data_IF_975557127771
#
_entry.id   IF_975557127771
#
_cell.length_a   1.000
_cell.length_b   1.000
_cell.length_c   1.000
_cell.angle_alpha   90.00
_cell.angle_beta   90.00
_cell.angle_gamma   90.00
#
_symmetry.space_group_name_H-M   'P 1'
#
loop_
_entity.id
_entity.type
_entity.pdbx_description
1 polymer ?
#
# COMPACT_ATOMS: atom_id res chain seq x y z
N UNK A 1 -25.92 -6.94 -23.30
CA UNK A 1 -25.59 -5.65 -22.29
C UNK A 1 -26.92 -5.15 -20.95
N UNK A 2 -27.19 -5.53 -20.50
CA UNK A 2 -28.32 -5.51 -19.42
C UNK A 2 -27.75 -3.91 -18.67
N UNK A 3 -28.91 -3.63 -19.14
CA UNK A 3 -29.16 -1.82 -17.95
C UNK A 3 -29.33 -2.23 -16.45
N UNK A 4 -28.98 -1.85 -15.72
CA UNK A 4 -29.26 -2.27 -14.76
C UNK A 4 -30.74 -1.34 -14.33
N UNK A 5 -31.69 -1.97 -13.51
CA UNK A 5 -33.14 -0.97 -13.05
C UNK A 5 -33.01 0.26 -12.82
N UNK A 6 -33.92 1.28 -12.16
CA UNK A 6 -33.32 2.78 -11.37
C UNK A 6 -33.08 2.21 -9.98
N UNK A 7 -33.71 1.28 -9.75
CA UNK A 7 -33.99 1.19 -8.15
C UNK A 7 -32.18 -0.19 -7.94
N UNK A 8 -32.24 -0.56 -8.53
CA UNK A 8 -30.82 -1.17 -8.53
C UNK A 8 -29.39 -0.43 -8.65
N UNK A 9 -29.63 0.48 -9.64
CA UNK A 9 -28.97 1.76 -10.10
C UNK A 9 -28.60 2.83 -8.57
N UNK A 10 -29.63 3.08 -8.08
CA UNK A 10 -29.66 3.67 -6.62
C UNK A 10 -29.39 2.78 -5.46
N UNK A 11 -29.68 1.29 -5.45
CA UNK A 11 -29.30 0.46 -4.35
C UNK A 11 -27.36 0.55 -4.54
N UNK A 12 -26.67 0.33 -5.73
CA UNK A 12 -25.45 0.41 -5.93
C UNK A 12 -24.93 1.59 -5.48
N UNK A 13 -25.39 2.93 -5.83
CA UNK A 13 -24.54 3.93 -5.28
C UNK A 13 -24.96 4.83 -3.96
N UNK A 14 -25.99 3.92 -3.52
CA UNK A 14 -26.06 4.21 -1.75
C UNK A 14 -25.24 3.09 -1.22
N UNK A 15 -24.96 1.78 -1.73
CA UNK A 15 -23.74 1.36 -1.00
C UNK A 15 -22.64 1.80 -1.28
N UNK A 16 -22.43 2.29 -2.60
CA UNK A 16 -20.81 3.19 -2.57
C UNK A 16 -20.46 4.08 -1.66
N UNK A 17 -21.74 5.19 -1.57
CA UNK A 17 -21.81 6.28 -0.48
C UNK A 17 -21.37 5.85 0.86
N UNK A 18 -22.16 4.73 1.12
CA UNK A 18 -22.29 4.30 2.84
C UNK A 18 -20.89 3.65 2.77
N UNK A 19 -19.97 3.13 1.57
CA UNK A 19 -18.37 3.12 1.98
C UNK A 19 -17.39 4.39 1.87
N UNK A 20 -17.96 4.90 1.27
CA UNK A 20 -17.22 6.51 1.22
C UNK A 20 -17.23 7.26 2.72
N UNK A 21 -18.36 7.12 2.94
CA UNK A 21 -18.62 8.06 4.51
C UNK A 21 -18.05 6.79 5.43
N UNK A 22 -17.56 6.03 5.42
CA UNK A 22 -16.63 4.70 6.51
C UNK A 22 -15.46 5.79 7.10
N UNK A 23 -15.18 6.00 8.15
CA UNK A 23 -14.04 6.11 8.68
C UNK A 23 -13.01 5.33 8.62
N UNK A 24 -12.86 4.32 7.78
CA UNK A 24 -11.93 3.13 7.14
C UNK A 24 -11.81 3.47 5.99
N UNK A 25 -12.70 4.52 5.34
CA UNK A 25 -11.91 4.56 3.81
C UNK A 25 -11.20 5.86 3.72
N UNK A 26 -10.90 6.87 4.68
CA UNK A 26 -9.42 7.60 4.80
C UNK A 26 -8.84 6.60 5.23
N UNK A 27 -7.50 7.32 4.46
CA UNK A 27 -5.93 6.67 4.58
C UNK A 27 -5.60 7.24 5.85
N UNK A 28 -5.54 8.68 6.36
CA UNK A 28 -5.18 8.86 7.26
C UNK A 28 -5.71 8.26 8.62
N UNK A 29 -7.15 8.10 8.42
CA UNK A 29 -8.07 7.79 9.75
C UNK A 29 -7.08 6.21 9.95
N UNK A 30 -7.29 5.47 9.07
CA UNK A 30 -6.37 3.77 8.99
C UNK A 30 -5.45 4.00 9.49
N UNK A 31 -4.28 5.40 8.85
CA UNK A 31 -2.99 5.45 9.96
C UNK A 31 -2.77 5.73 11.38
N UNK A 32 -3.17 6.46 11.53
CA UNK A 32 -3.42 7.30 13.05
C UNK A 32 -4.02 6.54 13.59
N UNK A 33 -4.90 4.95 13.36
CA UNK A 33 -5.56 4.06 13.87
C UNK A 33 -4.43 3.17 14.76
N UNK A 34 -3.60 2.95 13.44
CA UNK A 34 -2.74 1.76 13.09
C UNK A 34 -1.88 2.07 14.15
N UNK A 35 -1.15 3.82 14.51
CA UNK A 35 -0.47 4.13 15.22
C UNK A 35 -0.80 3.98 16.66
N UNK A 36 -1.99 4.33 16.95
CA UNK A 36 -2.37 4.14 18.28
C UNK A 36 -2.42 2.73 18.72
N UNK A 37 -3.00 1.37 17.98
CA UNK A 37 -2.66 0.66 18.37
C UNK A 37 -0.97 0.04 18.79
N UNK A 38 -0.14 0.36 16.98
CA UNK A 38 1.08 0.43 17.51
C UNK A 38 2.35 0.64 19.06
N UNK A 39 1.11 1.93 19.54
CA UNK A 39 1.67 2.51 20.82
C UNK A 39 1.15 1.73 21.80
N UNK A 40 -0.17 1.73 21.90
CA UNK A 40 -0.21 0.70 23.00
C UNK A 40 0.56 -1.06 23.34
N UNK A 41 0.62 -1.34 21.92
CA UNK A 41 1.80 -2.68 22.10
C UNK A 41 3.18 -2.40 21.79
N UNK A 42 3.77 -1.33 21.71
CA UNK A 42 4.86 -0.68 22.24
C UNK A 42 5.20 -0.35 23.82
N UNK A 43 3.88 0.08 24.70
CA UNK A 43 3.95 0.21 25.51
C UNK A 43 3.71 -0.83 26.55
N UNK A 44 3.10 -2.06 25.99
CA UNK A 44 2.82 -3.09 26.63
C UNK A 44 4.00 -3.62 26.55
N UNK A 45 4.95 -3.99 25.48
CA UNK A 45 5.92 -4.99 25.26
C UNK A 45 7.55 -4.54 25.86
N UNK A 46 7.28 -2.77 25.80
CA UNK A 46 8.37 -2.06 26.39
C UNK A 46 8.26 -2.47 28.04
N UNK A 47 7.13 -2.62 28.81
CA UNK A 47 6.86 -2.67 30.17
C UNK A 47 7.13 -4.00 30.48
N UNK A 48 6.60 -5.29 29.77
CA UNK A 48 6.79 -6.67 30.10
C UNK A 48 7.93 -7.51 29.83
N UNK A 49 8.92 -6.88 28.80
CA UNK A 49 10.02 -7.39 28.18
C UNK A 49 11.31 -6.71 28.81
N UNK A 50 11.13 -5.93 27.76
CA UNK A 50 12.48 -4.72 27.39
C UNK A 50 12.32 -3.72 26.59
N UNK A 51 11.91 -2.47 26.46
CA UNK A 51 12.04 -0.81 26.27
C UNK A 51 11.95 -1.33 24.48
N UNK A 52 13.92 -1.99 23.93
CA UNK A 52 13.93 -2.26 23.07
C UNK A 52 13.09 -3.35 21.89
N UNK A 53 12.68 -4.29 22.38
CA UNK A 53 11.16 -5.01 21.95
C UNK A 53 10.14 -4.06 21.81
N UNK A 54 10.20 -3.78 22.83
CA UNK A 54 8.80 -2.51 22.69
C UNK A 54 8.38 -1.65 21.53
N UNK A 55 9.63 -0.85 21.08
CA UNK A 55 9.50 -0.55 19.79
C UNK A 55 9.26 -0.96 19.22
N UNK A 56 10.28 -1.82 18.35
CA UNK A 56 10.07 -2.80 17.64
C UNK A 56 8.60 -2.95 17.22
N UNK A 57 7.82 -4.04 17.90
CA UNK A 57 6.82 -4.82 18.32
C UNK A 57 5.43 -3.95 17.52
N UNK A 58 5.99 -1.93 18.66
CA UNK A 58 4.79 -1.19 18.03
C UNK A 58 4.90 -0.63 16.57
N UNK A 59 6.39 -0.98 15.97
CA UNK A 59 6.37 -0.42 14.15
C UNK A 59 6.05 -1.54 13.64
N UNK A 60 6.10 -2.67 13.78
CA UNK A 60 5.32 -3.94 13.54
C UNK A 60 3.95 -4.13 13.39
N UNK A 61 3.76 -3.74 14.29
CA UNK A 61 2.36 -3.65 14.95
C UNK A 61 1.47 -2.40 14.15
N UNK A 62 1.83 -1.36 14.28
CA UNK A 62 2.03 -0.09 13.20
C UNK A 62 2.14 -0.93 11.97
N UNK A 63 2.78 -1.43 11.22
CA UNK A 63 2.81 -1.85 9.40
C UNK A 63 1.94 -2.92 9.31
N UNK A 64 1.55 -3.91 10.54
CA UNK A 64 0.96 -5.04 9.93
C UNK A 64 -0.71 -4.46 10.01
N UNK A 65 -1.48 -3.51 11.26
CA UNK A 65 -2.38 -2.94 11.24
C UNK A 65 -2.82 -1.75 10.11
N UNK A 66 -1.91 -0.96 9.40
CA UNK A 66 -2.02 -0.44 8.29
C UNK A 66 -2.43 -0.96 6.81
N UNK A 67 -1.53 -2.21 7.20
CA UNK A 67 -1.90 -3.15 5.61
C UNK A 67 -3.01 -4.10 6.21
N UNK A 68 -3.15 -4.46 7.26
CA UNK A 68 -4.61 -5.17 6.47
C UNK A 68 -5.70 -4.30 6.81
N UNK A 69 -6.12 -3.31 7.54
CA UNK A 69 -6.81 -2.08 7.51
C UNK A 69 -7.00 -1.05 6.25
N UNK A 70 -5.84 -1.45 5.03
CA UNK A 70 -5.87 -0.68 3.98
C UNK A 70 -6.61 -1.66 2.82
N UNK A 71 -5.90 -3.14 3.23
CA UNK A 71 -6.79 -4.14 2.18
C UNK A 71 -7.91 -4.41 2.81
N UNK A 72 -8.60 -4.56 3.85
CA UNK A 72 -10.03 -4.44 3.99
C UNK A 72 -10.54 -3.34 3.56
N UNK A 73 -10.45 -2.09 3.95
CA UNK A 73 -11.12 -1.27 3.21
C UNK A 73 -11.09 -1.50 1.69
N UNK A 74 -10.10 -1.22 1.18
CA UNK A 74 -9.92 -0.80 -0.62
C UNK A 74 -10.40 -2.23 -1.14
N UNK A 75 -10.13 -3.65 -0.70
CA UNK A 75 -11.16 -4.42 -1.44
C UNK A 75 -12.55 -4.91 -1.88
N UNK A 76 -13.38 -3.82 -0.67
CA UNK A 76 -14.99 -3.55 -1.18
C UNK A 76 -15.13 -2.37 -2.37
N UNK A 77 -14.04 -2.02 -2.79
CA UNK A 77 -13.99 -0.58 -4.16
C UNK A 77 -13.86 -2.16 -5.41
N UNK A 78 -15.03 -1.54 -6.37
CA UNK A 78 -14.82 -2.38 -7.35
C UNK A 78 -15.23 -1.30 -8.39
N UNK A 79 -14.10 -1.33 -9.24
CA UNK A 79 -14.43 -0.91 -11.09
C UNK A 79 -15.05 0.74 -10.64
N UNK A 80 -16.30 1.37 -10.71
CA UNK A 80 -16.57 2.25 -10.93
C UNK A 80 -16.85 3.23 -9.32
N UNK A 81 -16.39 1.96 -8.34
CA UNK A 81 -16.50 2.44 -6.82
C UNK A 81 -14.96 2.83 -6.53
N UNK A 82 -14.49 2.31 -7.48
CA UNK A 82 -12.80 2.51 -6.97
C UNK A 82 -12.43 3.95 -7.69
N UNK A 83 -13.06 4.16 -8.86
CA UNK A 83 -12.97 5.67 -9.14
C UNK A 83 -13.78 6.29 -7.97
N UNK A 84 -14.79 6.53 -7.78
CA UNK A 84 -15.37 7.27 -6.81
C UNK A 84 -14.48 7.87 -6.07
N UNK A 85 -13.93 6.27 -5.17
CA UNK A 85 -13.42 6.52 -3.73
C UNK A 85 -11.75 7.15 -3.70
N UNK A 86 -11.00 6.95 -5.52
CA UNK A 86 -9.90 7.69 -5.34
C UNK A 86 -9.50 9.16 -5.99
N UNK A 87 -10.79 9.26 -6.48
CA UNK A 87 -11.08 10.79 -6.70
C UNK A 87 -11.29 11.55 -6.00
N UNK A 88 -11.83 10.77 -4.86
CA UNK A 88 -12.31 11.67 -3.28
C UNK A 88 -10.92 11.30 -1.84
N UNK A 89 -10.22 10.52 -2.58
CA UNK A 89 -8.93 10.43 -1.59
C UNK A 89 -8.10 11.57 -1.35
N UNK A 90 -7.53 11.98 -0.38
CA UNK A 90 -8.02 13.06 0.32
C UNK A 90 -6.47 13.70 0.31
N UNK A 91 -6.54 15.25 1.05
CA UNK A 91 -6.13 16.45 0.87
C UNK A 91 -4.72 16.41 2.33
N UNK A 92 -4.51 15.52 2.80
CA UNK A 92 -3.89 14.45 3.61
C UNK A 92 -2.62 13.99 3.29
N UNK A 93 -2.65 13.29 2.25
CA UNK A 93 -1.43 12.43 1.34
C UNK A 93 -0.37 12.31 2.18
N UNK A 94 0.48 14.00 1.97
CA UNK A 94 1.58 13.76 2.43
C UNK A 94 1.55 13.49 3.79
N UNK A 95 0.75 13.93 4.74
CA UNK A 95 1.04 13.52 6.10
C UNK A 95 0.78 11.71 6.54
N UNK A 96 0.29 11.06 5.69
CA UNK A 96 0.40 9.78 5.13
C UNK A 96 1.71 9.15 4.98
N UNK A 97 2.13 9.52 3.71
CA UNK A 97 2.78 9.47 3.37
C UNK A 97 4.27 9.46 3.98
N UNK A 98 4.67 10.05 4.65
CA UNK A 98 5.74 10.79 5.33
C UNK A 98 5.53 9.72 6.79
N UNK A 99 4.58 9.78 7.24
CA UNK A 99 4.10 8.56 8.30
C UNK A 99 4.37 7.35 8.05
N UNK A 100 4.05 7.26 6.85
CA UNK A 100 4.12 5.53 6.61
C UNK A 100 6.05 5.16 6.30
N UNK A 101 6.43 6.36 5.47
CA UNK A 101 7.82 6.19 5.19
C UNK A 101 8.98 6.23 6.95
N UNK A 102 8.04 6.62 7.58
CA UNK A 102 8.82 7.12 9.25
C UNK A 102 8.81 5.32 9.80
N UNK A 103 7.66 4.92 9.64
CA UNK A 103 7.18 3.45 9.92
C UNK A 103 8.34 2.47 9.35
N UNK A 104 8.76 2.52 8.31
CA UNK A 104 9.58 1.94 7.30
C UNK A 104 10.74 2.04 7.72
N UNK A 105 10.97 3.28 7.92
CA UNK A 105 12.66 3.63 8.25
C UNK A 105 13.02 3.45 9.50
N UNK A 106 11.80 3.49 10.68
CA UNK A 106 12.07 2.74 12.12
C UNK A 106 11.98 1.22 12.14
N UNK A 107 11.55 0.43 11.26
CA UNK A 107 11.30 -0.87 11.31
C UNK A 107 12.86 -1.07 10.94
N UNK A 108 13.26 -0.65 9.52
CA UNK A 108 14.76 -1.33 8.99
C UNK A 108 16.17 -0.51 10.23
N UNK A 109 16.06 0.84 10.82
CA UNK A 109 16.39 0.80 11.65
C UNK A 109 16.61 0.20 13.10
N UNK A 110 15.78 -0.39 13.19
CA UNK A 110 15.29 -1.11 14.59
C UNK A 110 16.39 -2.60 13.98
N UNK A 111 16.10 -3.11 13.13
CA UNK A 111 16.91 -4.43 12.58
C UNK A 111 18.03 -4.27 12.69
N UNK A 112 18.99 -2.98 11.80
CA UNK A 112 19.92 -2.56 12.10
C UNK A 112 20.39 -2.96 13.53
N UNK A 113 19.75 -1.96 14.83
CA UNK A 113 19.99 -1.74 15.67
C UNK A 113 20.01 -3.40 16.51
N UNK A 114 19.45 -4.48 16.46
CA UNK A 114 19.09 -5.67 17.08
C UNK A 114 20.60 -6.48 16.05
N UNK A 115 20.61 -6.24 15.53
CA UNK A 115 21.62 -7.08 14.40
C UNK A 115 23.11 -6.74 15.31
N UNK A 116 23.62 -5.21 15.34
CA UNK A 116 24.92 -4.30 15.93
C UNK A 116 25.08 -4.86 16.77
N UNK A 117 23.71 -4.28 18.11
CA UNK A 117 23.99 -3.91 18.89
C UNK A 117 24.45 -5.18 20.26
N UNK A 118 22.92 -6.35 19.50
CA UNK A 118 23.01 -7.07 20.81
C UNK A 118 23.99 -8.79 19.99
N UNK A 119 24.71 -9.22 21.34
CA UNK A 119 25.57 -10.02 21.18
C UNK A 119 25.58 -11.11 22.46
N UNK A 120 23.96 -11.00 23.01
CA UNK A 120 23.82 -11.58 24.17
C UNK A 120 22.67 -13.00 23.88
N UNK A 121 22.16 -13.66 24.81
CA UNK A 121 21.17 -14.92 24.85
C UNK A 121 20.16 -14.63 24.31
N UNK A 122 19.40 -14.31 22.87
CA UNK A 122 18.19 -13.65 22.57
C UNK A 122 18.47 -13.98 20.97
N UNK A 123 19.44 -15.06 20.32
CA UNK A 123 19.61 -14.52 18.65
C UNK A 123 18.47 -14.85 17.75
N UNK A 124 17.56 -15.83 18.46
CA UNK A 124 16.52 -16.81 17.95
C UNK A 124 15.26 -15.70 17.42
N UNK A 125 15.03 -14.84 18.69
CA UNK A 125 13.93 -13.75 19.00
C UNK A 125 14.35 -12.47 18.10
N UNK A 126 15.70 -12.04 18.16
CA UNK A 126 16.13 -11.02 17.45
C UNK A 126 16.30 -11.68 16.27
N UNK A 127 16.37 -12.41 15.28
CA UNK A 127 16.38 -12.69 14.03
C UNK A 127 14.58 -12.70 13.32
N UNK A 128 14.32 -13.75 14.29
CA UNK A 128 12.52 -13.72 13.82
C UNK A 128 11.97 -11.96 13.41
N UNK A 129 12.17 -11.21 14.74
CA UNK A 129 12.00 -10.13 14.87
C UNK A 129 12.63 -9.24 12.81
N UNK A 130 13.61 -9.37 13.44
CA UNK A 130 14.52 -8.58 12.83
C UNK A 130 13.39 -9.34 10.86
N UNK A 131 13.74 -10.23 10.30
CA UNK A 131 13.07 -10.95 9.34
C UNK A 131 11.39 -10.26 9.28
N UNK A 132 10.69 -10.25 10.54
CA UNK A 132 9.14 -9.84 10.16
C UNK A 132 9.42 -8.50 9.79
N UNK A 133 10.16 -7.56 10.40
CA UNK A 133 10.14 -6.06 10.21
C UNK A 133 10.61 -5.73 8.85
N UNK A 134 11.37 -6.49 8.36
CA UNK A 134 11.93 -6.34 6.81
C UNK A 134 10.75 -6.89 5.97
N UNK A 135 10.14 -8.10 5.84
CA UNK A 135 8.87 -8.26 5.54
C UNK A 135 8.04 -7.66 5.68
N UNK A 136 7.24 -6.93 6.86
CA UNK A 136 6.38 -5.96 7.04
C UNK A 136 6.78 -4.51 6.60
N UNK A 137 7.81 -4.16 6.43
CA UNK A 137 7.75 -3.14 5.74
C UNK A 137 8.03 -2.91 4.46
N UNK A 138 8.14 -4.10 3.30
CA UNK A 138 7.89 -4.49 2.41
C UNK A 138 6.66 -4.53 1.89
N UNK A 139 5.61 -5.10 2.59
CA UNK A 139 4.37 -5.33 2.56
C UNK A 139 4.14 -3.50 2.41
N UNK A 140 4.21 -2.89 3.46
CA UNK A 140 3.81 -1.46 4.43
C UNK A 140 4.28 -0.52 2.58
N UNK A 141 5.04 -1.31 2.19
CA UNK A 141 5.78 0.20 0.87
C UNK A 141 4.60 -0.49 -0.19
N UNK A 142 4.38 -1.41 -0.70
CA UNK A 142 3.43 -1.73 -1.65
C UNK A 142 2.35 -1.64 -1.39
N UNK A 143 2.15 -1.54 -0.60
CA UNK A 143 0.24 -0.83 0.05
C UNK A 143 0.02 -0.03 0.21
N UNK A 144 1.14 0.70 0.56
CA UNK A 144 1.25 2.56 -0.04
C UNK A 144 0.84 2.63 -1.09
N UNK A 145 1.54 2.07 -2.35
CA UNK A 145 1.73 2.59 -3.91
C UNK A 145 0.64 2.52 -4.54
N UNK A 146 0.19 1.35 -3.92
CA UNK A 146 -1.43 0.61 -4.80
C UNK A 146 -3.10 1.43 -4.74
N UNK A 147 -3.31 2.14 -3.62
CA UNK A 147 -3.94 3.63 -3.82
C UNK A 147 -2.92 4.80 -4.66
N UNK A 148 -1.92 4.82 -4.35
CA UNK A 148 -1.37 5.86 -5.45
C UNK A 148 -1.36 5.95 -6.38
N UNK A 149 -1.43 4.77 -6.96
CA UNK A 149 -1.44 4.63 -8.57
C UNK A 149 -2.93 4.49 -9.41
N UNK A 150 -3.94 4.14 -8.17
CA UNK A 150 -5.28 4.28 -8.67
C UNK A 150 -5.52 5.81 -8.70
N UNK A 151 -5.00 6.24 -7.47
CA UNK A 151 -5.52 8.02 -7.49
C UNK A 151 -4.71 9.21 -8.78
N UNK A 152 -3.42 8.21 -9.11
CA UNK A 152 -2.98 9.05 -10.33
C UNK A 152 -3.54 8.41 -11.36
N UNK A 153 -4.08 7.20 -11.52
CA UNK A 153 -5.30 7.05 -12.87
C UNK A 153 -6.45 7.49 -12.79
N UNK A 154 -6.87 7.43 -11.77
CA UNK A 154 -8.48 8.55 -11.77
C UNK A 154 -8.65 9.82 -11.77
N UNK A 155 -7.54 10.21 -11.51
CA UNK A 155 -7.27 11.16 -11.06
C UNK A 155 -7.39 12.47 -12.43
N UNK A 156 -7.65 13.49 -12.14
CA UNK A 156 -8.25 14.72 -13.20
C UNK A 156 -6.97 14.54 -14.28
N UNK A 157 -7.45 14.63 -15.67
CA UNK A 157 -6.56 14.72 -16.82
C UNK A 157 -5.51 16.12 -16.86
N UNK A 158 -3.98 16.05 -16.81
CA UNK A 158 -3.12 17.20 -16.19
C UNK A 158 -1.97 16.96 -17.60
N UNK A 159 -1.93 18.09 -17.66
CA UNK A 159 -0.24 18.03 -18.45
C UNK A 159 0.90 17.56 -17.82
N UNK A 160 0.93 17.29 -16.91
CA UNK A 160 2.08 16.46 -15.77
C UNK A 160 2.32 15.58 -16.18
N UNK A 161 1.36 14.99 -16.72
CA UNK A 161 1.48 13.56 -17.04
C UNK A 161 1.36 13.60 -18.21
N UNK A 162 1.50 13.65 -19.01
CA UNK A 162 1.90 14.32 -20.71
C UNK A 162 1.69 12.95 -21.43
N UNK A 163 -0.02 12.40 -21.22
CA UNK A 163 -0.95 12.00 -21.68
C UNK A 163 -1.81 12.45 -22.36
N UNK A 164 -2.77 11.43 -23.28
CA UNK A 164 -4.01 12.01 -23.60
C UNK A 164 -5.02 10.99 -22.85
N UNK A 165 -6.06 12.24 -22.05
CA UNK A 165 -6.92 11.74 -21.05
C UNK A 165 -8.17 10.43 -21.67
N UNK A 166 -8.12 9.47 -20.32
CA UNK A 166 -8.71 8.38 -20.79
C UNK A 166 -10.30 8.22 -20.62
N UNK A 167 -11.27 8.22 -21.52
CA UNK A 167 -12.63 7.30 -21.09
C UNK A 167 -12.87 6.49 -21.32
N UNK A 168 -13.68 6.80 -19.80
CA UNK A 168 -14.31 4.98 -19.69
C UNK A 168 -16.26 5.58 -19.30
N UNK A 169 -16.05 4.33 -20.16
CA UNK A 169 -18.10 4.49 -19.61
C UNK A 169 -18.60 3.79 -18.80
N UNK A 170 -19.60 3.69 -17.49
CA UNK A 170 -20.31 3.01 -17.11
C UNK A 170 -21.40 2.38 -17.46
N UNK A 171 -20.85 0.90 -17.41
CA UNK A 171 -21.70 0.14 -18.13
C UNK A 171 -23.20 -0.07 -18.31
N UNK A 172 -23.63 0.55 -16.42
CA UNK A 172 -24.81 0.64 -16.29
C UNK A 172 -25.50 1.61 -16.55
N UNK A 173 -24.85 2.48 -16.66
CA UNK A 173 -25.46 4.12 -16.84
C UNK A 173 -25.50 4.84 -17.77
N UNK A 174 -24.31 4.50 -18.90
CA UNK A 174 -24.24 4.52 -20.19
C UNK A 174 -23.19 6.25 -19.81
N UNK A 175 -22.69 6.81 -19.05
CA UNK A 175 -22.04 7.70 -18.66
C UNK A 175 -20.62 7.71 -18.83
N UNK A 176 -20.18 8.30 -19.16
CA UNK A 176 -18.84 8.43 -19.99
C UNK A 176 -17.94 9.29 -18.50
N UNK A 177 -16.81 9.03 -18.06
CA UNK A 177 -16.21 9.85 -17.34
C UNK A 177 -14.68 9.98 -17.61
N UNK A 178 -14.48 11.17 -17.79
CA UNK A 178 -12.54 10.80 -18.31
C UNK A 178 -11.64 11.21 -17.01
N UNK A 179 -10.98 10.57 -16.82
CA UNK A 179 -9.45 10.15 -16.28
C UNK A 179 -7.97 10.33 -16.95
N UNK A 180 -7.35 10.55 -15.71
CA UNK A 180 -5.97 10.72 -16.50
C UNK A 180 -5.80 9.42 -17.66
N UNK A 181 -5.71 8.06 -16.89
CA UNK A 181 -5.21 7.29 -17.25
C UNK A 181 -3.75 6.35 -16.92
N UNK A 182 -3.04 6.35 -18.16
CA UNK A 182 -1.35 6.36 -18.14
C UNK A 182 -1.10 4.97 -17.90
N UNK A 183 -1.65 4.04 -17.51
CA UNK A 183 -1.63 2.52 -17.10
C UNK A 183 -2.48 2.22 -18.21
N UNK A 184 -1.99 0.93 -18.94
CA UNK A 184 -3.07 0.04 -19.69
C UNK A 184 -2.80 -1.41 -18.82
N UNK A 185 -3.99 -1.70 -18.55
CA UNK A 185 -4.18 -3.00 -17.88
C UNK A 185 -5.15 -4.10 -19.62
N UNK A 186 -4.54 -3.86 -20.46
CA UNK A 186 -5.25 -4.36 -21.61
C UNK A 186 -6.47 -4.89 -21.69
N UNK A 187 -7.24 -4.19 -21.45
CA UNK A 187 -8.46 -4.22 -21.61
C UNK A 187 -9.28 -2.85 -21.78
N UNK A 188 -9.98 -3.34 -23.05
CA UNK A 188 -10.74 -2.00 -23.56
C UNK A 188 -11.80 -1.62 -22.52
N UNK A 189 -12.18 -0.04 -22.26
CA UNK A 189 -13.24 0.04 -21.71
C UNK A 189 -13.13 -0.24 -19.67
N UNK A 190 -12.34 -1.06 -19.58
CA UNK A 190 -12.36 -1.69 -17.90
C UNK A 190 -11.97 -1.36 -17.16
N UNK A 191 -12.69 -1.09 -16.70
CA UNK A 191 -12.53 0.01 -14.68
C UNK A 191 -11.35 -0.52 -13.78
N UNK A 192 -10.12 -0.13 -13.95
CA UNK A 192 -9.48 -1.00 -12.57
C UNK A 192 -9.44 -0.50 -11.53
N UNK A 193 -10.10 -1.76 -10.84
CA UNK A 193 -10.54 -1.94 -9.19
C UNK A 193 -8.81 -1.70 -8.62
N UNK A 194 -9.26 -1.38 -6.85
CA UNK A 194 -8.06 -1.58 -6.14
C UNK A 194 -7.09 -2.99 -6.40
N UNK A 195 -7.39 -4.11 -6.57
CA UNK A 195 -6.90 -5.49 -6.84
C UNK A 195 -6.08 -5.16 -7.99
N UNK A 196 -6.28 -4.69 -9.26
CA UNK A 196 -5.54 -4.32 -10.03
C UNK A 196 -4.31 -3.29 -9.99
N UNK A 197 -4.61 -2.43 -9.37
CA UNK A 197 -3.03 -1.67 -8.64
C UNK A 197 -2.57 -2.09 -7.85
N UNK A 198 -3.17 -3.26 -7.29
CA UNK A 198 -2.43 -3.95 -5.86
C UNK A 198 -1.17 -4.90 -6.56
N UNK A 199 -1.99 -5.65 -7.93
CA UNK A 199 -1.28 -6.59 -8.17
C UNK A 199 -0.08 -5.79 -8.95
N UNK A 200 -0.37 -4.52 -9.82
CA UNK A 200 0.67 -3.77 -10.20
C UNK A 200 1.85 -3.46 -9.55
N UNK A 201 1.19 -2.90 -8.05
CA UNK A 201 2.16 -2.27 -7.09
C UNK A 201 3.01 -3.48 -6.42
N UNK A 202 2.43 -4.82 -6.31
CA UNK A 202 3.45 -5.98 -5.79
C UNK A 202 3.64 -6.99 -6.87
N UNK A 203 3.51 -6.37 -8.53
CA UNK A 203 4.25 -7.09 -9.25
C UNK A 203 5.96 -6.41 -9.63
N UNK A 204 5.67 -5.09 -9.24
CA UNK A 204 6.93 -3.86 -9.69
C UNK A 204 7.67 -4.45 -8.12
N UNK A 205 7.01 -4.77 -7.03
CA UNK A 205 7.88 -5.24 -5.61
C UNK A 205 8.55 -6.70 -5.98
N UNK A 206 7.97 -7.52 -6.25
CA UNK A 206 8.66 -9.24 -6.64
C UNK A 206 9.62 -9.30 -7.83
N UNK A 207 9.15 -8.53 -8.68
CA UNK A 207 9.81 -8.92 -10.21
C UNK A 207 10.86 -7.30 -10.64
N UNK A 208 10.39 -6.34 -10.22
CA UNK A 208 11.45 -4.98 -11.07
C UNK A 208 10.21 -4.43 -12.07
N UNK A 209 9.64 -5.46 -13.06
CA UNK A 209 8.81 -5.51 -14.15
C UNK A 209 7.55 -5.89 -13.97
N UNK A 210 6.70 -5.08 -14.55
CA UNK A 210 5.10 -5.75 -15.12
C UNK A 210 5.32 -5.91 -16.53
N UNK A 211 5.07 -7.29 -16.72
CA UNK A 211 5.05 -7.76 -18.24
C UNK A 211 3.68 -8.04 -19.01
N UNK A 212 2.44 -7.62 -18.78
CA UNK A 212 1.02 -7.90 -18.79
C UNK A 212 0.08 -6.30 -18.74
N UNK A 213 1.08 -5.33 -17.97
CA UNK A 213 0.92 -3.81 -17.99
C UNK A 213 1.87 -3.30 -18.82
N UNK A 214 1.18 -2.07 -19.48
CA UNK A 214 2.06 -0.99 -19.96
C UNK A 214 1.81 0.37 -19.45
N UNK A 215 2.78 1.42 -19.19
CA UNK A 215 2.82 2.56 -18.48
C UNK A 215 3.47 3.47 -19.97
N UNK A 216 2.21 4.58 -19.72
CA UNK A 216 2.05 5.70 -21.24
C UNK A 216 2.66 6.76 -20.78
N UNK A 217 1.97 7.04 -19.43
CA UNK A 217 2.43 8.61 -18.97
C UNK A 217 4.16 8.65 -18.69
N UNK A 218 5.14 9.52 -18.50
CA UNK A 218 6.10 9.79 -18.06
C UNK A 218 5.93 9.96 -17.03
N UNK A 219 5.07 10.94 -16.45
CA UNK A 219 5.00 11.01 -14.88
C UNK A 219 5.05 10.04 -14.27
N UNK A 220 3.88 8.84 -14.65
CA UNK A 220 4.05 7.78 -14.19
C UNK A 220 4.74 6.52 -14.10
N UNK A 221 5.78 6.72 -15.59
CA UNK A 221 6.95 5.96 -15.50
C UNK A 221 8.04 6.40 -14.32
N UNK A 222 8.29 7.45 -13.95
CA UNK A 222 9.42 8.57 -12.70
C UNK A 222 8.95 7.93 -11.83
N UNK A 223 7.45 8.15 -11.51
CA UNK A 223 6.97 6.97 -9.83
C UNK A 223 7.59 5.79 -10.42
N UNK A 224 7.13 4.97 -11.14
CA UNK A 224 7.35 3.50 -11.23
C UNK A 224 8.93 3.19 -10.74
N UNK A 225 9.88 3.98 -11.38
CA UNK A 225 11.40 3.80 -11.38
C UNK A 225 11.88 4.20 -10.37
N UNK A 226 11.32 4.78 -9.35
CA UNK A 226 11.31 5.04 -7.60
C UNK A 226 11.17 4.27 -6.95
N UNK A 227 9.82 3.35 -7.29
CA UNK A 227 9.00 2.20 -6.75
C UNK A 227 10.28 0.88 -6.84
N UNK A 228 10.49 0.68 -8.07
CA UNK A 228 11.68 -0.22 -8.16
C UNK A 228 12.96 -0.28 -7.79
N UNK A 229 13.62 1.07 -7.55
CA UNK A 229 14.53 1.17 -7.09
C UNK A 229 14.09 0.98 -5.15
N UNK A 230 13.50 1.21 -4.73
CA UNK A 230 13.15 0.95 -3.43
C UNK A 230 12.93 -0.72 -3.43
N UNK A 231 12.23 -1.11 -4.18
CA UNK A 231 11.93 -2.49 -4.02
C UNK A 231 13.45 -3.14 -4.25
N UNK A 232 14.02 -2.67 -5.33
CA UNK A 232 15.19 -3.67 -4.77
C UNK A 232 16.43 -3.21 -4.01
N UNK A 233 16.24 -2.19 -3.17
CA UNK A 233 16.97 -2.19 -1.97
C UNK A 233 16.21 -3.16 -0.56
N UNK A 234 15.02 -2.96 -0.87
CA UNK A 234 14.27 -3.99 0.23
C UNK A 234 14.32 -5.29 0.13
N UNK A 235 14.49 -5.92 -1.18
CA UNK A 235 14.71 -7.11 -1.89
C UNK A 235 16.57 -7.42 -1.26
N UNK A 236 17.15 -6.37 -1.40
CA UNK A 236 18.58 -6.88 -1.07
C UNK A 236 18.58 -7.07 0.53
N UNK A 237 17.74 -5.90 1.09
CA UNK A 237 17.62 -6.28 2.80
C UNK A 237 17.07 -7.44 3.14
N UNK A 238 16.11 -7.83 2.88
CA UNK A 238 15.24 -9.37 3.13
C UNK A 238 16.62 -10.58 2.89
N UNK A 239 17.22 -10.55 1.50
CA UNK A 239 18.31 -11.36 1.25
C UNK A 239 19.30 -11.29 2.30
N UNK A 240 19.99 -10.35 2.89
CA UNK A 240 20.91 -10.22 3.42
C UNK A 240 20.44 -10.55 4.85
N UNK A 241 19.41 -10.19 5.44
CA UNK A 241 19.09 -10.83 6.30
C UNK A 241 18.50 -12.06 6.48
N UNK A 242 17.73 -12.56 5.44
CA UNK A 242 18.04 -14.26 6.03
C UNK A 242 19.12 -15.21 5.42
N UNK A 243 20.27 -14.84 4.75
CA UNK A 243 21.35 -14.92 4.75
C UNK A 243 22.36 -14.90 5.76
N UNK A 244 21.75 -13.89 6.82
CA UNK A 244 22.45 -13.84 7.98
C UNK A 244 21.84 -14.96 9.05
N UNK A 245 20.79 -14.70 9.00
CA UNK A 245 20.16 -15.79 10.17
C UNK A 245 20.48 -17.23 9.70
N UNK A 246 20.62 -17.47 8.16
CA UNK A 246 21.08 -18.68 8.21
C UNK A 246 22.06 -19.65 8.58
N UNK A 247 23.07 -18.31 7.99
CA UNK A 247 24.89 -18.38 9.01
C UNK A 247 24.45 -18.42 10.73
N UNK A 248 23.81 -17.60 11.24
CA UNK A 248 23.77 -17.72 12.67
C UNK A 248 23.32 -19.17 13.36
N UNK A 249 22.50 -19.38 12.27
CA UNK A 249 21.66 -20.93 12.88
C UNK A 249 22.93 -22.21 12.45
N UNK A 250 23.54 -21.84 11.69
CA UNK A 250 24.43 -23.02 11.09
C UNK A 250 25.62 -23.12 11.97
N UNK A 251 25.94 -21.95 12.54
CA UNK A 251 27.60 -21.67 13.27
C UNK A 251 27.40 -22.18 14.62
#
# INVERSE_FOLDING_TARGET
MTRLDPAELEARDRRIQSLLHSPLSSGTVRFVASVAVGLAVATAVGLLAAPRYGVLAGLMTTAAAYVVSTYLSVRRFKGYGTWKHAASEDTNRIVRDVGVTTVIVGNLSGVVALLVLDHGDGHDVDAILAVGSVLLSWFLLHTLYAPHYATLFYGRPSSELGVPSLQLVDHYTGRAVTVAGGISFNADGYWPSYADFTYFAFNLGMTFQVSDTSVSSPGIRRLVLGHCLLSYFFATAITATVINLVIGLVA
#
